data_IF_572400436868
#
_entry.id   IF_572400436868
#
_cell.length_a   1.000
_cell.length_b   1.000
_cell.length_c   1.000
_cell.angle_alpha   90.00
_cell.angle_beta   90.00
_cell.angle_gamma   90.00
#
_symmetry.space_group_name_H-M   'P 1'
#
loop_
_entity.id
_entity.type
_entity.pdbx_description
1 polymer ?
#
# COMPACT_ATOMS: atom_id res chain seq x y z
N UNK A 1 13.10 -7.50 3.47
CA UNK A 1 12.38 -7.09 2.75
C UNK A 1 11.49 -6.69 3.39
N UNK A 2 10.59 -7.42 4.42
CA UNK A 2 9.48 -6.26 4.94
C UNK A 2 9.55 -4.97 5.55
N UNK A 3 11.20 -4.95 6.56
CA UNK A 3 11.13 -3.56 6.57
C UNK A 3 11.41 -2.44 5.57
N UNK A 4 11.84 -3.19 4.47
CA UNK A 4 11.87 -2.36 3.29
C UNK A 4 10.72 -1.72 2.62
N UNK A 5 9.74 -2.85 2.25
CA UNK A 5 8.08 -2.69 2.37
C UNK A 5 7.58 -1.37 3.06
N UNK A 6 7.55 -1.87 4.31
CA UNK A 6 7.00 -0.70 5.52
C UNK A 6 7.68 0.44 4.79
N UNK A 7 8.47 0.64 4.89
CA UNK A 7 8.94 1.94 4.75
C UNK A 7 8.86 2.83 3.68
N UNK A 8 8.41 1.69 2.69
CA UNK A 8 7.98 2.57 1.14
C UNK A 8 6.15 3.01 1.11
N UNK A 9 5.46 1.77 1.92
CA UNK A 9 4.30 2.40 2.09
C UNK A 9 4.31 3.53 3.33
N UNK A 10 5.12 3.70 4.01
CA UNK A 10 5.13 4.90 5.07
C UNK A 10 4.98 5.99 4.44
N UNK A 11 6.12 6.59 2.99
CA UNK A 11 6.09 7.24 2.51
C UNK A 11 4.59 7.45 1.37
N UNK A 12 4.17 6.62 1.06
CA UNK A 12 2.59 6.76 0.48
C UNK A 12 1.94 7.53 1.58
N UNK A 13 1.93 6.79 2.62
CA UNK A 13 1.14 7.47 3.48
C UNK A 13 1.35 8.57 4.12
N UNK A 14 2.16 9.22 4.03
CA UNK A 14 2.71 10.64 4.26
C UNK A 14 2.75 11.46 3.21
N UNK A 15 1.96 11.13 2.09
CA UNK A 15 1.91 12.10 0.69
C UNK A 15 2.97 11.97 -0.14
N UNK A 16 4.17 11.05 -0.25
CA UNK A 16 5.25 11.14 -0.91
C UNK A 16 5.63 10.13 -2.13
N UNK A 17 5.96 10.33 -2.95
CA UNK A 17 6.80 9.52 -4.39
C UNK A 17 6.10 9.00 -4.66
N UNK A 18 4.37 9.05 -4.95
CA UNK A 18 3.68 8.37 -5.33
C UNK A 18 3.43 8.55 -7.08
N UNK A 19 4.18 9.39 -7.86
CA UNK A 19 4.81 9.26 -8.66
C UNK A 19 5.37 7.86 -9.51
N UNK A 20 6.37 7.60 -8.08
CA UNK A 20 7.95 6.85 -8.54
C UNK A 20 7.15 5.72 -7.70
N UNK A 21 6.22 5.44 -6.55
CA UNK A 21 5.79 4.19 -5.99
C UNK A 21 4.60 3.38 -6.23
N UNK A 22 3.76 4.27 -7.21
CA UNK A 22 2.90 3.88 -7.93
C UNK A 22 2.83 3.36 -8.84
N UNK A 23 2.83 1.70 -9.50
CA UNK A 23 3.04 1.20 -10.77
C UNK A 23 1.90 1.87 -11.69
N UNK A 24 2.38 1.99 -12.84
CA UNK A 24 1.54 2.27 -13.92
C UNK A 24 0.32 1.88 -14.08
N UNK A 25 0.08 0.43 -13.42
CA UNK A 25 -1.55 -0.23 -13.63
C UNK A 25 -1.85 -0.54 -12.05
N UNK A 26 -1.29 0.46 -11.66
CA UNK A 26 -2.14 0.47 -9.44
C UNK A 26 -3.12 0.41 -9.64
N UNK A 27 -3.93 -0.46 -8.92
CA UNK A 27 -5.07 0.08 -8.35
C UNK A 27 -5.38 -0.43 -6.70
N UNK A 28 -6.20 0.07 -6.42
CA UNK A 28 -6.45 -0.14 -4.82
C UNK A 28 -8.60 -0.53 -4.76
N UNK A 29 -8.65 -1.29 -3.77
CA UNK A 29 -10.16 -1.10 -3.44
C UNK A 29 -9.94 -0.45 -2.07
N UNK A 30 -11.02 0.44 -1.86
CA UNK A 30 -11.20 1.57 -1.00
C UNK A 30 -12.18 0.82 -0.07
N UNK A 31 -11.96 1.26 1.16
CA UNK A 31 -13.07 1.16 2.28
C UNK A 31 -14.41 0.51 1.92
N UNK A 32 -14.65 1.83 0.61
CA UNK A 32 -16.08 2.01 0.53
C UNK A 32 -16.21 0.33 -0.28
N UNK A 33 -15.51 0.13 -1.08
CA UNK A 33 -15.60 -1.18 -2.06
C UNK A 33 -15.34 -0.52 -3.45
N UNK A 34 -15.41 0.57 -3.75
CA UNK A 34 -14.60 1.34 -4.72
C UNK A 34 -13.29 0.82 -5.30
N UNK A 35 -13.64 -0.01 -6.71
CA UNK A 35 -11.98 0.33 -7.26
C UNK A 35 -11.57 2.07 -7.88
N UNK A 36 -10.44 1.82 -7.21
CA UNK A 36 -9.34 3.26 -7.34
C UNK A 36 -8.43 3.16 -8.45
N UNK A 37 -8.27 3.58 -9.64
CA UNK A 37 -6.76 3.96 -10.11
C UNK A 37 -5.66 4.68 -9.86
N UNK A 38 -4.80 4.71 -10.74
CA UNK A 38 -3.62 5.13 -9.92
C UNK A 38 -3.95 6.61 -10.75
N UNK A 39 -5.03 7.02 -11.45
CA UNK A 39 -5.06 8.50 -11.95
C UNK A 39 -5.84 9.09 -10.69
N UNK A 40 -6.90 7.92 -10.62
CA UNK A 40 -7.88 8.84 -9.70
C UNK A 40 -7.20 9.13 -8.02
N UNK A 41 -6.28 8.09 -7.27
CA UNK A 41 -5.35 8.12 -6.68
C UNK A 41 -4.46 9.75 -6.67
N UNK A 42 -3.92 9.72 -7.78
CA UNK A 42 -3.24 10.75 -7.76
C UNK A 42 -3.92 12.24 -8.07
N UNK A 43 -5.00 11.90 -8.45
CA UNK A 43 -6.03 13.56 -8.74
C UNK A 43 -6.93 13.91 -7.04
N UNK A 44 -6.49 12.90 -6.18
CA UNK A 44 -7.04 13.25 -4.83
C UNK A 44 -6.53 12.84 -4.03
N UNK A 45 -5.35 13.61 -4.31
CA UNK A 45 -4.20 13.35 -3.09
C UNK A 45 -4.59 14.42 -2.20
N UNK A 46 -5.00 14.48 -1.14
CA UNK A 46 -4.87 14.86 0.52
C UNK A 46 -3.83 14.45 1.65
N UNK A 47 -2.96 14.48 1.20
CA UNK A 47 -1.84 14.23 2.39
C UNK A 47 -2.23 14.56 3.72
N UNK A 48 -1.84 13.47 4.94
CA UNK A 48 -1.93 13.58 5.81
C UNK A 48 -2.60 12.41 6.45
N UNK A 49 -2.12 11.55 5.99
CA UNK A 49 -2.56 10.45 6.65
C UNK A 49 -1.93 9.99 8.30
N UNK A 50 -3.02 9.16 9.13
CA UNK A 50 -2.30 8.85 10.27
C UNK A 50 -1.37 7.61 9.97
N UNK A 51 -0.25 7.84 10.61
CA UNK A 51 0.51 6.36 11.09
C UNK A 51 0.44 4.87 11.81
N UNK A 52 -0.73 4.54 11.39
CA UNK A 52 -1.60 3.73 12.83
C UNK A 52 -0.40 2.59 13.79
N UNK A 53 -0.41 2.19 14.51
CA UNK A 53 0.29 1.08 15.08
C UNK A 53 0.15 -0.19 14.24
N UNK A 54 1.34 -1.17 14.05
CA UNK A 54 0.97 -2.35 13.04
C UNK A 54 1.10 -3.56 13.87
N UNK A 55 0.43 -4.81 13.61
CA UNK A 55 0.49 -5.74 14.43
C UNK A 55 0.13 -6.89 13.19
N UNK A 56 0.77 -8.56 13.31
CA UNK A 56 0.75 -9.21 12.43
C UNK A 56 1.20 -9.22 11.09
N UNK A 57 1.99 -8.73 10.99
CA UNK A 57 3.34 -7.81 9.83
C UNK A 57 4.03 -9.70 8.84
N UNK A 58 3.46 -9.67 8.05
CA UNK A 58 4.27 -10.78 7.31
C UNK A 58 4.32 -10.22 5.51
N UNK A 59 5.08 -10.82 5.34
CA UNK A 59 5.92 -10.54 3.72
C UNK A 59 6.40 -12.10 2.85
N UNK A 60 5.51 -12.46 1.66
CA UNK A 60 5.58 -13.29 0.99
C UNK A 60 6.04 -13.12 -0.12
N UNK A 61 7.04 -13.69 -1.01
CA UNK A 61 7.41 -13.75 -2.26
C UNK A 61 6.49 -14.32 -3.50
N UNK A 62 5.92 -13.66 -4.41
CA UNK A 62 4.88 -14.30 -5.11
C UNK A 62 5.84 -14.59 -6.28
N UNK A 63 6.93 -13.90 -7.19
CA UNK A 63 7.39 -13.79 -7.98
C UNK A 63 9.09 -13.36 -8.12
N UNK A 64 10.52 -13.97 -8.68
CA UNK A 64 11.63 -12.83 -8.12
C UNK A 64 11.47 -11.41 -8.13
N UNK A 65 10.61 -11.13 -8.56
CA UNK A 65 10.56 -9.12 -8.18
C UNK A 65 9.26 -9.04 -7.47
N UNK A 66 8.23 -9.89 -7.40
CA UNK A 66 7.21 -9.55 -6.56
C UNK A 66 6.94 -9.94 -5.32
N UNK A 67 6.51 -9.02 -4.67
CA UNK A 67 6.29 -9.35 -2.95
C UNK A 67 4.72 -9.12 -2.34
N UNK A 68 4.23 -9.63 -1.72
CA UNK A 68 2.62 -9.45 -0.90
C UNK A 68 3.52 -9.06 0.18
N UNK A 69 2.66 -7.97 0.76
CA UNK A 69 3.09 -7.40 2.16
C UNK A 69 1.23 -7.08 3.15
N UNK A 70 1.39 -7.89 4.11
CA UNK A 70 0.03 -8.00 4.96
C UNK A 70 0.74 -7.71 6.43
N UNK A 71 -0.04 -6.80 6.97
CA UNK A 71 -0.13 -6.08 8.45
C UNK A 71 -1.66 -5.64 8.66
N UNK A 72 -1.83 -5.89 10.06
CA UNK A 72 -2.99 -5.40 10.66
C UNK A 72 -2.92 -3.64 11.75
N UNK A 73 -3.20 -2.97 11.12
CA UNK A 73 -3.68 -2.01 11.60
C UNK A 73 -4.53 -1.81 12.78
N UNK A 74 -4.06 -1.15 13.87
CA UNK A 74 -4.63 -1.13 15.05
C UNK A 74 -6.12 0.39 15.46
N UNK A 75 -6.30 0.49 16.59
CA UNK A 75 -6.85 2.36 16.47
C UNK A 75 -8.35 1.94 15.65
N UNK A 76 -8.96 3.29 15.55
CA UNK A 76 -10.02 3.85 14.87
C UNK A 76 -10.32 3.38 14.02
N UNK A 77 -9.00 2.75 12.72
CA UNK A 77 -9.41 2.16 11.80
C UNK A 77 -8.88 1.11 11.27
N UNK A 78 -9.10 -0.14 12.34
CA UNK A 78 -8.86 -0.83 12.51
C UNK A 78 -8.81 -1.93 11.08
N UNK A 79 -7.74 -2.27 10.13
CA UNK A 79 -8.05 -3.13 9.04
C UNK A 79 -7.04 -4.01 9.14
N UNK A 80 -6.93 -5.34 8.38
CA UNK A 80 -6.63 -5.88 7.76
C UNK A 80 -6.05 -5.40 6.04
N UNK A 81 -4.60 -4.96 6.43
CA UNK A 81 -3.89 -4.24 5.19
C UNK A 81 -2.93 -5.37 4.09
N UNK A 82 -3.28 -5.32 3.00
CA UNK A 82 -2.76 -5.91 1.99
C UNK A 82 -2.04 -5.39 0.38
N UNK A 83 -0.62 -4.87 0.34
CA UNK A 83 0.04 -4.28 -0.82
C UNK A 83 0.67 -5.60 -1.73
N UNK A 84 0.58 -5.53 -3.11
CA UNK A 84 1.92 -5.84 -3.95
C UNK A 84 2.65 -5.30 -4.50
N UNK A 85 3.65 -5.70 -4.16
CA UNK A 85 5.02 -4.54 -4.84
C UNK A 85 5.90 -5.39 -5.94
N UNK A 86 6.20 -4.68 -6.09
CA UNK A 86 6.86 -5.14 -7.43
C UNK A 86 8.51 -4.65 -7.93
N UNK A 87 9.48 -5.04 -8.03
CA UNK A 87 10.60 -4.35 -8.10
C UNK A 87 10.82 -4.17 -9.89
N UNK A 88 10.38 -3.10 -10.26
CA UNK A 88 11.05 -2.65 -11.90
C UNK A 88 12.48 -2.10 -12.04
N UNK A 89 12.69 -1.91 -13.14
CA UNK A 89 13.82 -0.73 -13.56
C UNK A 89 14.04 0.51 -13.04
N UNK A 90 12.55 1.25 -12.22
CA UNK A 90 12.41 1.99 -11.33
C UNK A 90 12.68 2.68 -10.45
N UNK A 91 13.22 0.82 -9.95
CA UNK A 91 12.80 0.35 -8.23
C UNK A 91 10.87 -0.14 -7.95
N UNK A 92 11.26 -0.36 -6.63
CA UNK A 92 10.30 -0.65 -5.98
C UNK A 92 9.06 0.27 -6.26
N UNK A 93 7.71 -0.95 -6.94
CA UNK A 93 6.44 0.14 -7.06
C UNK A 93 5.38 -0.92 -6.69
N UNK A 94 4.42 -0.14 -5.69
CA UNK A 94 2.81 -0.78 -5.57
C UNK A 94 2.17 -0.84 -6.69
N UNK A 95 1.71 -2.47 -6.79
CA UNK A 95 0.77 -2.76 -8.16
C UNK A 95 -0.76 -2.79 -7.87
N UNK A 96 -0.76 -2.71 -6.06
CA UNK A 96 -2.38 -3.04 -5.85
C UNK A 96 -2.11 -2.66 -4.29
N UNK A 97 -3.55 -2.19 -3.17
CA UNK A 97 -3.75 -1.85 -2.36
C UNK A 97 -4.95 -2.24 -1.77
N UNK A 98 -5.11 -2.99 -0.64
CA UNK A 98 -6.68 -3.09 -0.13
C UNK A 98 -6.11 -2.75 1.78
N UNK A 99 -7.58 -2.42 2.24
CA UNK A 99 -7.52 -2.07 3.70
C UNK A 99 -8.75 -2.47 4.36
N UNK A 100 -8.93 -3.72 4.50
CA UNK A 100 -10.46 -4.33 4.24
C UNK A 100 -10.49 -4.31 6.14
N UNK A 101 -11.66 -3.63 6.03
CA UNK A 101 -11.60 -2.87 7.66
C UNK A 101 -12.26 -4.28 9.42
N UNK A 102 -12.07 -4.40 9.83
CA UNK A 102 -11.84 -5.04 11.02
C UNK A 102 -13.07 -4.70 12.02
N UNK A 103 -14.30 -5.75 12.32
CA UNK A 103 -15.63 -4.91 12.97
C UNK A 103 -15.11 -5.10 14.42
#
# INVERSE_FOLDING_TARGET
>A
MITTLLALEDRLAQGQDFDRLLHPEFFEFGRSGRRWTRTEVLAELSGHGDQPSRTAVSAYQLAPDCWHLSWRSEGTRAAWRSSIWVQTAAGWQMRFHQATPIP
#
